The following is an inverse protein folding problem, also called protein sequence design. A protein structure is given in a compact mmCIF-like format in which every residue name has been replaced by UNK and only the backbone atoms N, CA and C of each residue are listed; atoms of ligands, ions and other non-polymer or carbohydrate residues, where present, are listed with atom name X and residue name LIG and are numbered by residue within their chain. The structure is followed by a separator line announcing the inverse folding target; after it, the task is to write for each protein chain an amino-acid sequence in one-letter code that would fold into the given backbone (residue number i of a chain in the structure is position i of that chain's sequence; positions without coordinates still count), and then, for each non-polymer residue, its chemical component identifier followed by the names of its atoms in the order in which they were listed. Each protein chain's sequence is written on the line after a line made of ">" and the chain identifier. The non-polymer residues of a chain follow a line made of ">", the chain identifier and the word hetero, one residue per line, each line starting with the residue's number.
data_IF_593666830592
#
_entry.id   IF_593666830592
#
_cell.length_a   1.000
_cell.length_b   1.000
_cell.length_c   1.000
_cell.angle_alpha   90.00
_cell.angle_beta   90.00
_cell.angle_gamma   90.00
#
_symmetry.space_group_name_H-M   'P 1'
#
loop_
_entity.id
_entity.type
_entity.pdbx_description
1 polymer ?
#
# COMPACT_ATOMS: atom_id res chain seq x y z
N UNK A 1 -3.27 5.58 13.23
CA UNK A 1 -2.09 6.10 13.18
C UNK A 1 -2.37 6.72 11.31
N UNK A 2 -1.85 8.40 11.53
CA UNK A 2 -2.85 9.26 9.92
C UNK A 2 -0.96 9.34 9.58
N UNK A 3 -0.96 8.12 8.10
CA UNK A 3 0.28 8.30 7.48
C UNK A 3 -0.11 9.26 6.32
N UNK A 4 0.79 10.50 6.65
CA UNK A 4 0.41 11.21 5.03
C UNK A 4 1.38 10.45 3.84
N UNK A 5 0.98 10.38 2.46
CA UNK A 5 1.68 9.67 1.65
C UNK A 5 2.22 11.17 1.05
N UNK A 6 3.46 11.75 0.77
CA UNK A 6 3.51 12.39 -0.27
C UNK A 6 3.80 12.09 -1.97
N UNK A 7 2.82 11.86 -2.80
CA UNK A 7 3.05 11.50 -3.84
C UNK A 7 3.01 12.32 -5.17
N UNK A 8 3.71 12.37 -6.33
CA UNK A 8 4.20 13.11 -6.88
C UNK A 8 2.87 14.28 -7.87
N UNK A 9 3.07 15.15 -8.23
CA UNK A 9 1.87 16.34 -8.50
C UNK A 9 1.21 15.07 -9.80
N UNK A 10 1.70 14.56 -10.72
CA UNK A 10 1.62 13.41 -11.97
C UNK A 10 0.64 12.41 -11.59
N UNK A 11 1.08 11.56 -10.22
CA UNK A 11 0.20 10.90 -9.70
C UNK A 11 -0.93 11.70 -9.30
N UNK A 12 -1.06 12.59 -8.24
CA UNK A 12 -2.00 13.36 -7.81
C UNK A 12 -3.57 13.47 -9.01
N UNK A 13 -2.97 13.76 -10.14
CA UNK A 13 -3.56 14.41 -10.80
C UNK A 13 -4.39 13.23 -11.57
N UNK A 14 -3.66 11.92 -11.60
CA UNK A 14 -4.03 10.68 -12.17
C UNK A 14 -5.24 9.85 -11.67
N UNK A 15 -4.86 10.03 -10.00
CA UNK A 15 -5.69 9.55 -8.74
C UNK A 15 -6.91 10.96 -8.83
N UNK A 16 -6.67 11.58 -8.86
CA UNK A 16 -7.69 12.30 -9.07
C UNK A 16 -9.49 12.57 -10.12
N UNK A 17 -8.67 12.14 -11.04
CA UNK A 17 -9.55 11.48 -12.10
C UNK A 17 -10.41 10.25 -12.07
N UNK A 18 -9.49 9.40 -11.51
CA UNK A 18 -9.39 8.12 -11.32
C UNK A 18 -10.68 8.36 -10.24
N UNK A 19 -10.79 9.38 -8.99
CA UNK A 19 -11.82 9.07 -7.85
C UNK A 19 -12.97 9.76 -8.32
N UNK A 20 -12.60 11.10 -9.38
CA UNK A 20 -14.42 11.33 -10.20
C UNK A 20 -14.87 10.32 -10.99
N UNK A 21 -13.97 9.12 -11.74
CA UNK A 21 -15.09 8.55 -12.67
C UNK A 21 -15.19 7.21 -11.73
N UNK A 22 -14.90 7.14 -10.48
CA UNK A 22 -15.54 6.29 -9.98
C UNK A 22 -17.05 6.79 -8.80
N UNK A 23 -16.97 8.16 -8.89
CA UNK A 23 -17.59 8.98 -7.76
C UNK A 23 -19.01 8.92 -8.75
N UNK A 24 -18.87 9.05 -9.97
CA UNK A 24 -19.89 9.24 -11.08
C UNK A 24 -20.24 7.86 -11.47
N UNK A 25 -19.48 6.74 -11.05
CA UNK A 25 -19.50 5.54 -11.57
C UNK A 25 -20.63 4.54 -10.33
N UNK A 26 -20.31 5.10 -9.45
CA UNK A 26 -21.20 5.17 -7.69
C UNK A 26 -22.41 5.98 -7.35
N UNK A 27 -22.43 7.12 -8.10
CA UNK A 27 -23.41 8.22 -7.65
C UNK A 27 -23.40 8.58 -6.57
N UNK A 28 -22.28 8.55 -6.31
CA UNK A 28 -21.80 8.64 -4.38
C UNK A 28 -20.20 9.72 -4.35
N UNK A 29 -20.58 10.89 -3.51
CA UNK A 29 -19.28 11.08 -3.61
C UNK A 29 -18.26 10.38 -2.17
N UNK A 30 -17.11 9.94 -2.71
CA UNK A 30 -15.99 8.94 -2.13
C UNK A 30 -14.94 9.52 -1.25
N UNK A 31 -14.61 9.63 0.14
CA UNK A 31 -13.11 9.74 0.63
C UNK A 31 -12.20 9.41 0.00
N UNK A 32 -11.19 10.20 0.30
CA UNK A 32 -9.76 9.07 -0.28
C UNK A 32 -9.60 7.76 0.15
N UNK A 33 -10.28 7.54 1.55
CA UNK A 33 -9.75 6.26 1.94
C UNK A 33 -10.76 5.44 1.64
N UNK A 34 -12.24 5.53 0.76
CA UNK A 34 -13.34 5.04 0.19
C UNK A 34 -12.91 4.41 -1.05
N UNK A 35 -12.08 5.48 -1.48
CA UNK A 35 -11.35 5.62 -2.94
C UNK A 35 -10.42 4.52 -2.78
N UNK A 36 -9.68 4.05 -2.29
CA UNK A 36 -8.56 3.65 -1.84
C UNK A 36 -8.68 1.78 -1.45
N UNK A 37 -10.33 1.91 -0.85
CA UNK A 37 -10.20 0.37 -0.16
C UNK A 37 -11.09 -0.36 -1.37
N UNK A 38 -11.79 0.45 -2.35
CA UNK A 38 -12.35 0.38 -3.06
C UNK A 38 -11.58 -0.22 -4.47
N UNK A 39 -10.61 0.37 -4.45
CA UNK A 39 -9.69 0.03 -5.81
C UNK A 39 -8.91 -1.20 -5.39
N UNK A 40 -8.45 -1.34 -3.88
CA UNK A 40 -7.81 -2.61 -3.31
C UNK A 40 -8.51 -3.16 -3.28
N UNK A 41 -10.16 -3.98 -3.11
CA UNK A 41 -10.85 -4.75 -2.86
C UNK A 41 -10.49 -5.49 -3.67
N UNK A 42 -10.69 -5.73 -4.73
CA UNK A 42 -10.25 -6.55 -6.08
C UNK A 42 -8.43 -7.25 -5.70
N UNK A 43 -7.96 -6.24 -5.25
CA UNK A 43 -6.22 -6.76 -5.04
C UNK A 43 -6.16 -7.17 -3.36
N UNK A 44 -7.05 -6.76 -2.80
CA UNK A 44 -6.91 -7.93 -1.21
C UNK A 44 -7.05 -9.04 -1.31
N UNK A 45 -8.09 -9.79 -1.92
CA UNK A 45 -8.57 -10.82 -2.56
C UNK A 45 -7.15 -11.74 -3.06
N UNK A 46 -6.56 -10.80 -3.70
CA UNK A 46 -5.73 -11.78 -4.60
C UNK A 46 -3.79 -11.46 -3.89
N UNK A 47 -4.14 -10.74 -3.18
CA UNK A 47 -2.74 -10.71 -1.90
C UNK A 47 -2.79 -11.46 -0.84
N UNK A 48 -1.80 -12.89 -1.09
CA UNK A 48 -1.80 -13.72 -0.38
C UNK A 48 -1.64 -13.40 1.02
N UNK A 49 -2.82 -13.94 1.88
CA UNK A 49 -2.86 -13.41 3.16
C UNK A 49 -1.55 -14.79 3.76
N UNK A 50 -0.95 -14.09 4.23
CA UNK A 50 0.63 -14.98 4.91
C UNK A 50 -0.21 -15.65 6.34
N UNK A 51 -0.15 -17.02 6.30
CA UNK A 51 -0.52 -17.03 7.66
C UNK A 51 -0.05 -16.84 8.74
N UNK A 52 -0.27 -17.07 9.87
CA UNK A 52 0.65 -15.99 11.23
C UNK A 52 2.29 -16.65 11.15
N UNK A 53 2.23 -17.95 10.86
CA UNK A 53 3.77 -18.73 11.17
C UNK A 53 4.66 -18.07 9.60
N UNK A 54 3.60 -17.92 8.92
CA UNK A 54 4.64 -17.40 7.47
C UNK A 54 4.72 -15.82 7.97
N UNK A 55 4.15 -15.23 8.09
CA UNK A 55 4.20 -14.24 8.89
C UNK A 55 5.25 -13.68 9.89
N UNK A 56 5.69 -14.78 10.82
CA UNK A 56 6.23 -14.68 11.86
C UNK A 56 7.86 -14.98 11.27
N UNK A 57 8.03 -15.90 10.41
CA UNK A 57 9.45 -16.39 9.50
C UNK A 57 9.70 -14.93 8.88
N UNK A 58 8.73 -14.32 7.99
CA UNK A 58 9.03 -13.07 6.82
C UNK A 58 9.88 -12.13 8.23
N UNK A 59 9.37 -11.82 9.37
CA UNK A 59 9.72 -10.99 10.12
C UNK A 59 11.25 -11.36 10.62
N UNK A 60 11.33 -12.22 10.92
CA UNK A 60 12.65 -13.15 11.28
C UNK A 60 13.64 -12.75 10.26
N UNK A 61 13.69 -12.92 8.99
CA UNK A 61 13.95 -12.99 7.75
C UNK A 61 14.47 -11.46 7.42
N UNK A 62 13.64 -10.25 7.94
CA UNK A 62 13.99 -9.45 7.57
C UNK A 62 14.71 -8.49 8.69
N UNK A 63 14.83 -9.18 10.05
CA UNK A 63 14.97 -8.79 10.98
C UNK A 63 17.01 -8.92 10.72
N UNK A 64 17.15 -10.24 10.28
CA UNK A 64 18.48 -10.69 10.53
C UNK A 64 19.29 -10.31 9.25
N UNK A 65 18.12 -10.22 7.81
CA UNK A 65 19.14 -9.39 6.89
C UNK A 65 18.82 -7.40 6.81
N UNK A 66 18.16 -6.91 7.93
CA UNK A 66 18.59 -5.56 8.49
C UNK A 66 19.61 -5.80 9.38
N UNK A 67 20.42 -6.62 10.38
CA UNK A 67 21.91 -6.67 10.58
C UNK A 67 22.67 -6.87 9.87
N UNK A 68 22.91 -7.35 8.34
CA UNK A 68 23.69 -7.60 7.76
C UNK A 68 23.51 -6.29 6.55
N UNK A 69 22.67 -5.81 6.64
CA UNK A 69 22.91 -4.33 6.37
C UNK A 69 23.65 -3.22 6.54
N UNK A 70 23.61 -3.82 8.06
CA UNK A 70 24.69 -2.67 9.03
C UNK A 70 25.89 -2.71 8.99
N UNK A 71 26.39 -4.03 8.31
CA UNK A 71 27.42 -4.14 8.40
C UNK A 71 28.21 -4.06 7.00
N UNK A 72 27.65 -3.90 6.21
CA UNK A 72 28.71 -3.16 5.38
C UNK A 72 29.61 -2.11 5.55
N UNK A 73 30.26 -2.41 6.23
CA UNK A 73 31.23 -1.54 6.29
C UNK A 73 32.03 -1.35 4.94
N UNK A 74 31.80 -0.29 4.14
CA UNK A 74 32.97 -0.21 2.57
C UNK A 74 33.84 -0.66 2.96
N UNK A 75 34.78 -1.99 2.40
CA UNK A 75 36.37 -1.83 1.84
C UNK A 75 36.09 -1.28 0.62
#
# INVERSE_FOLDING_TARGET
>A
MKSTITVSKKVKEVLERKKREMEIKLNKPLSWDEFFQNIFKDEEEKIPKLSEEEAEILKELIKEDRKNWRRREFV
#
